data_IF_538802446937
#
_entry.id   IF_538802446937
#
_cell.length_a   1.000
_cell.length_b   1.000
_cell.length_c   1.000
_cell.angle_alpha   90.00
_cell.angle_beta   90.00
_cell.angle_gamma   90.00
#
_symmetry.space_group_name_H-M   'P 1'
#
loop_
_entity.id
_entity.type
_entity.pdbx_description
1 polymer ?
#
# COMPACT_ATOMS: atom_id res chain seq x y z
N UNK A 1 49.66 30.28 -5.84
CA UNK A 1 51.19 30.38 -6.89
C UNK A 1 50.93 28.29 -6.92
N UNK A 2 50.82 28.36 -8.27
CA UNK A 2 51.52 26.72 -9.21
C UNK A 2 50.43 26.05 -8.45
N UNK A 3 49.83 25.42 -9.69
CA UNK A 3 49.87 24.92 -10.97
C UNK A 3 50.18 23.22 -10.85
N UNK A 4 48.87 22.36 -11.85
CA UNK A 4 49.06 21.31 -12.43
C UNK A 4 49.80 19.87 -12.05
N UNK A 5 48.96 18.58 -12.41
CA UNK A 5 48.53 18.30 -13.84
C UNK A 5 47.83 16.86 -13.85
N UNK A 6 47.17 16.75 -15.23
CA UNK A 6 46.56 16.05 -15.73
C UNK A 6 47.49 14.83 -16.19
N UNK A 7 47.44 13.59 -16.00
CA UNK A 7 47.85 12.77 -17.26
C UNK A 7 46.70 11.80 -17.48
N UNK A 8 46.01 11.48 -18.64
CA UNK A 8 46.03 10.30 -19.70
C UNK A 8 47.01 9.69 -19.61
N UNK A 9 46.64 8.06 -19.93
CA UNK A 9 47.64 7.47 -20.33
C UNK A 9 46.96 5.94 -21.20
N UNK A 10 46.19 5.76 -22.00
CA UNK A 10 45.51 4.66 -23.05
C UNK A 10 46.88 3.93 -23.12
N UNK A 11 46.93 2.43 -23.50
CA UNK A 11 47.23 1.41 -24.28
C UNK A 11 47.24 0.15 -24.07
N UNK A 12 46.56 -0.61 -25.04
CA UNK A 12 46.58 -1.75 -26.16
C UNK A 12 46.78 -3.03 -25.20
N UNK A 13 45.82 -3.91 -25.94
CA UNK A 13 46.21 -5.22 -26.52
C UNK A 13 47.03 -6.38 -26.97
N UNK A 14 47.24 -7.07 -26.16
CA UNK A 14 48.03 -7.93 -26.80
C UNK A 14 46.80 -9.76 -26.34
N UNK A 15 46.50 -10.30 -27.81
CA UNK A 15 46.29 -11.47 -27.80
C UNK A 15 47.07 -12.57 -27.52
N UNK A 16 46.91 -13.62 -26.45
CA UNK A 16 47.44 -15.31 -26.71
C UNK A 16 46.55 -16.11 -26.87
N UNK A 17 46.47 -16.73 -27.66
CA UNK A 17 45.72 -18.23 -27.76
C UNK A 17 46.52 -19.46 -26.94
N UNK A 18 46.24 -20.00 -25.81
CA UNK A 18 45.59 -21.68 -26.69
C UNK A 18 45.51 -21.87 -24.38
N UNK A 19 45.08 -23.27 -24.85
CA UNK A 19 44.97 -24.54 -23.65
C UNK A 19 43.80 -24.98 -23.31
N UNK A 20 43.10 -26.04 -23.96
CA UNK A 20 41.92 -26.58 -23.05
C UNK A 20 42.39 -27.32 -21.53
N UNK A 21 41.46 -27.17 -20.53
CA UNK A 21 41.22 -28.02 -19.93
C UNK A 21 40.16 -27.89 -18.66
N UNK A 22 39.09 -28.79 -18.86
CA UNK A 22 37.96 -29.24 -18.43
C UNK A 22 37.93 -29.12 -16.63
N UNK A 23 37.15 -27.73 -16.11
CA UNK A 23 37.00 -27.97 -14.73
C UNK A 23 35.17 -27.41 -14.56
N UNK A 24 34.82 -27.71 -14.40
CA UNK A 24 33.23 -27.40 -13.94
C UNK A 24 33.60 -25.87 -12.28
N UNK A 25 33.17 -25.17 -13.05
CA UNK A 25 32.98 -23.83 -12.36
C UNK A 25 31.09 -23.16 -12.08
N UNK A 26 31.26 -23.38 -11.00
CA UNK A 26 29.64 -23.06 -10.36
C UNK A 26 29.51 -21.54 -11.04
N UNK A 27 28.21 -21.26 -12.18
CA UNK A 27 28.16 -19.67 -12.06
C UNK A 27 27.64 -19.24 -10.86
N UNK A 28 28.47 -18.51 -9.83
CA UNK A 28 27.92 -17.78 -9.22
C UNK A 28 26.72 -16.58 -10.10
N UNK A 29 25.34 -16.60 -9.89
CA UNK A 29 24.82 -15.13 -10.16
C UNK A 29 25.42 -14.18 -9.36
N UNK A 30 26.35 -13.09 -10.30
CA UNK A 30 26.33 -11.87 -10.24
C UNK A 30 25.04 -11.37 -10.43
N UNK A 31 24.56 -10.79 -9.31
CA UNK A 31 23.12 -9.76 -9.31
C UNK A 31 23.79 -8.18 -9.83
N UNK A 32 22.87 -8.28 -10.64
CA UNK A 32 22.94 -6.85 -11.16
C UNK A 32 22.82 -6.08 -10.82
N UNK A 33 23.71 -4.55 -10.56
CA UNK A 33 22.70 -3.46 -9.77
C UNK A 33 21.80 -3.08 -10.14
N UNK A 34 20.45 -2.71 -9.56
CA UNK A 34 19.68 -2.06 -9.81
C UNK A 34 19.86 -0.84 -10.85
N UNK A 35 19.32 -0.49 -11.48
CA UNK A 35 19.86 0.90 -12.15
C UNK A 35 18.82 1.80 -11.50
N UNK A 36 18.84 3.00 -11.23
CA UNK A 36 18.19 3.65 -11.27
C UNK A 36 16.75 4.29 -12.03
N UNK A 37 15.82 3.29 -11.93
CA UNK A 37 14.58 3.63 -12.77
C UNK A 37 14.32 4.80 -12.89
N UNK A 38 14.41 5.59 -13.00
CA UNK A 38 14.14 7.29 -13.01
C UNK A 38 12.82 6.83 -14.61
N UNK A 39 11.49 6.88 -14.37
CA UNK A 39 10.84 6.90 -15.44
C UNK A 39 10.82 8.12 -15.95
N UNK A 40 11.44 8.73 -16.45
CA UNK A 40 11.81 9.58 -17.34
C UNK A 40 10.29 9.22 -18.67
N UNK A 41 9.69 8.97 -18.43
CA UNK A 41 8.37 8.93 -20.05
C UNK A 41 7.79 9.99 -19.95
N UNK A 42 8.01 10.72 -21.51
CA UNK A 42 7.42 11.70 -21.80
C UNK A 42 6.07 11.83 -21.73
N UNK A 43 5.44 11.04 -21.50
CA UNK A 43 3.68 10.69 -21.70
C UNK A 43 3.12 10.85 -20.40
N UNK A 44 3.53 11.42 -19.32
CA UNK A 44 3.32 11.94 -17.76
C UNK A 44 2.58 13.49 -18.04
N UNK A 45 1.60 13.71 -17.79
CA UNK A 45 1.31 15.43 -17.74
C UNK A 45 2.13 15.70 -16.64
N UNK A 46 2.66 16.84 -17.24
CA UNK A 46 3.36 18.11 -16.55
C UNK A 46 2.41 19.34 -16.99
N UNK A 47 3.12 20.34 -15.57
CA UNK A 47 2.16 21.46 -15.76
C UNK A 47 2.52 22.34 -16.28
N UNK A 48 4.07 22.45 -17.26
CA UNK A 48 4.08 23.29 -18.50
C UNK A 48 3.65 22.30 -19.87
N UNK A 49 2.86 21.28 -20.10
CA UNK A 49 2.71 20.78 -21.10
C UNK A 49 0.53 21.13 -21.13
N UNK A 50 0.41 21.70 -19.88
CA UNK A 50 -1.16 21.78 -19.87
C UNK A 50 -1.50 23.12 -20.29
N UNK A 51 -2.00 23.49 -21.32
CA UNK A 51 -2.61 24.81 -21.43
C UNK A 51 -3.61 24.96 -20.27
N UNK A 52 -3.41 26.09 -19.95
CA UNK A 52 -4.57 26.69 -19.04
C UNK A 52 -5.47 28.12 -19.29
N UNK A 53 -6.48 27.94 -19.23
CA UNK A 53 -8.06 28.90 -19.86
C UNK A 53 -8.48 29.76 -19.08
N UNK A 54 -8.64 29.14 -17.47
CA UNK A 54 -9.27 29.87 -16.50
C UNK A 54 -8.52 28.90 -15.54
N UNK A 55 -8.68 29.92 -13.75
CA UNK A 55 -7.77 29.66 -12.93
C UNK A 55 -9.18 29.67 -11.37
N UNK A 56 -9.74 28.90 -11.22
CA UNK A 56 -10.49 28.87 -10.19
C UNK A 56 -9.71 28.90 -8.76
N UNK A 57 -9.77 29.96 -7.54
CA UNK A 57 -9.42 30.13 -6.52
C UNK A 57 -10.24 30.16 -5.50
N UNK A 58 -9.74 29.55 -4.17
CA UNK A 58 -9.96 29.43 -3.26
C UNK A 58 -9.08 29.82 -1.93
N UNK A 59 -9.29 30.95 -0.93
CA UNK A 59 -8.25 31.18 -0.34
C UNK A 59 -8.89 30.89 1.69
N UNK A 60 -10.42 30.90 1.25
CA UNK A 60 -11.08 30.78 2.35
C UNK A 60 -11.00 29.26 3.15
N UNK A 61 -11.04 29.95 4.15
CA UNK A 61 -11.17 28.13 5.34
C UNK A 61 -12.90 27.34 5.15
N UNK A 62 -12.06 25.95 4.90
CA UNK A 62 -13.60 25.03 4.79
C UNK A 62 -14.33 25.55 3.63
N UNK A 63 -13.69 26.01 2.13
CA UNK A 63 -14.65 26.39 1.03
C UNK A 63 -13.67 25.38 0.13
N UNK A 64 -14.54 25.52 -0.80
CA UNK A 64 -14.19 24.77 -2.16
C UNK A 64 -13.72 25.40 -3.27
N UNK A 65 -12.60 25.72 -4.54
CA UNK A 65 -12.42 25.86 -5.50
C UNK A 65 -13.45 26.15 -6.40
N UNK A 66 -13.94 24.58 -6.70
CA UNK A 66 -14.81 23.77 -7.39
C UNK A 66 -15.42 23.04 -6.67
N UNK A 67 -16.71 23.14 -6.88
CA UNK A 67 -17.55 22.25 -6.13
C UNK A 67 -19.02 21.53 -7.22
N UNK A 68 -19.20 20.36 -7.22
CA UNK A 68 -20.25 19.73 -7.98
C UNK A 68 -21.13 19.10 -6.78
N UNK A 69 -22.48 19.97 -6.14
CA UNK A 69 -23.08 19.19 -5.78
C UNK A 69 -24.56 19.27 -6.23
N UNK A 70 -24.98 17.54 -6.72
CA UNK A 70 -26.25 17.39 -6.97
C UNK A 70 -26.13 17.52 -8.71
N UNK A 71 -25.58 18.52 -9.41
CA UNK A 71 -25.46 18.54 -10.73
C UNK A 71 -24.30 18.35 -11.35
N UNK A 72 -24.08 17.28 -12.72
CA UNK A 72 -23.31 16.88 -13.20
C UNK A 72 -22.78 18.08 -14.21
N UNK A 73 -21.35 18.05 -13.69
CA UNK A 73 -20.73 19.18 -14.63
C UNK A 73 -19.25 18.99 -15.04
N UNK A 74 -18.18 19.57 -15.76
CA UNK A 74 -17.06 18.86 -16.51
C UNK A 74 -16.30 20.16 -16.53
N UNK A 75 -15.08 20.32 -16.03
CA UNK A 75 -14.20 21.41 -16.29
C UNK A 75 -12.83 20.46 -17.08
N UNK A 76 -12.09 21.40 -18.53
CA UNK A 76 -10.92 21.44 -18.85
C UNK A 76 -9.99 22.30 -18.99
N UNK A 77 -8.55 22.20 -19.00
CA UNK A 77 -7.44 23.60 -19.27
C UNK A 77 -7.96 24.30 -18.15
N UNK A 78 -7.75 23.70 -16.95
CA UNK A 78 -7.96 24.85 -15.75
C UNK A 78 -7.22 25.00 -14.75
N UNK A 79 -6.93 25.72 -13.96
CA UNK A 79 -5.93 25.78 -13.24
C UNK A 79 -7.02 25.78 -11.57
N UNK A 80 -6.72 25.02 -10.97
CA UNK A 80 -7.05 25.62 -9.40
C UNK A 80 -6.35 25.60 -8.38
N UNK A 81 -6.29 26.28 -7.30
CA UNK A 81 -5.61 26.63 -6.45
C UNK A 81 -6.38 27.08 -5.05
N UNK A 82 -5.80 26.21 -3.86
CA UNK A 82 -6.65 26.05 -2.63
C UNK A 82 -5.44 26.25 -1.66
N UNK A 83 -5.64 27.67 -0.97
CA UNK A 83 -4.97 28.08 0.41
C UNK A 83 -5.43 28.31 1.76
N UNK A 84 -6.81 27.64 1.82
CA UNK A 84 -7.78 28.47 2.91
C UNK A 84 -7.75 26.43 4.08
N UNK A 85 -7.74 26.97 4.66
CA UNK A 85 -7.29 26.02 6.31
C UNK A 85 -8.83 25.30 6.52
N UNK A 86 -8.62 24.10 7.03
CA UNK A 86 -9.63 23.21 7.87
C UNK A 86 -9.11 22.60 8.72
N UNK A 87 -10.26 21.90 9.95
CA UNK A 87 -9.46 20.74 11.04
C UNK A 87 -10.86 19.87 11.50
N UNK A 88 -10.42 19.01 12.02
CA UNK A 88 -11.40 18.40 12.41
C UNK A 88 -12.26 17.13 11.81
N UNK A 89 -13.63 16.21 11.93
CA UNK A 89 -13.89 15.39 11.10
C UNK A 89 -14.74 15.70 9.83
N UNK A 90 -15.03 17.31 10.05
CA UNK A 90 -15.34 17.74 8.64
C UNK A 90 -14.64 17.94 7.27
N UNK A 91 -13.37 17.99 7.67
CA UNK A 91 -12.20 18.07 6.89
C UNK A 91 -11.47 16.97 6.71
N UNK A 92 -11.54 16.15 7.93
CA UNK A 92 -10.59 14.99 7.53
C UNK A 92 -11.75 13.86 6.49
N UNK A 93 -12.66 13.23 6.77
CA UNK A 93 -13.52 12.76 6.30
C UNK A 93 -14.55 12.94 5.26
N UNK A 94 -14.82 14.32 5.36
CA UNK A 94 -16.00 15.16 4.14
C UNK A 94 -15.80 16.08 3.51
N UNK A 95 -14.34 16.26 3.19
CA UNK A 95 -14.17 17.30 2.25
C UNK A 95 -14.78 18.74 2.22
N UNK A 96 -14.65 19.24 3.33
CA UNK A 96 -14.76 20.43 3.95
C UNK A 96 -14.36 21.40 3.15
N UNK A 97 -12.92 21.13 2.98
CA UNK A 97 -11.24 22.21 2.38
C UNK A 97 -11.28 21.65 1.40
N UNK A 98 -11.72 20.20 0.73
CA UNK A 98 -10.96 20.18 -0.81
C UNK A 98 -10.96 21.34 -1.87
N UNK A 99 -9.94 21.09 -2.85
CA UNK A 99 -9.87 21.92 -3.86
C UNK A 99 -11.29 21.78 -4.43
N UNK A 100 -11.24 20.53 -4.93
CA UNK A 100 -12.36 20.37 -5.90
C UNK A 100 -13.07 19.32 -5.39
N UNK A 101 -14.01 19.27 -5.38
CA UNK A 101 -15.63 18.62 -4.29
C UNK A 101 -16.77 17.97 -5.03
N UNK A 102 -16.95 16.90 -5.39
CA UNK A 102 -18.17 16.44 -5.28
C UNK A 102 -18.99 15.80 -4.58
N UNK A 103 -19.96 15.92 -4.67
CA UNK A 103 -21.05 15.13 -3.90
C UNK A 103 -22.50 15.05 -4.19
N UNK A 104 -23.57 14.86 -3.53
CA UNK A 104 -24.79 14.40 -3.55
C UNK A 104 -24.86 14.07 -4.92
N UNK A 105 -24.48 12.84 -5.68
CA UNK A 105 -24.97 11.60 -6.32
C UNK A 105 -24.09 12.44 -8.04
N UNK A 106 -23.74 13.75 -7.90
CA UNK A 106 -23.49 14.38 -8.75
C UNK A 106 -22.26 13.54 -9.79
N UNK A 107 -22.13 13.96 -11.40
CA UNK A 107 -20.95 13.81 -12.14
C UNK A 107 -20.33 14.53 -12.73
N UNK A 108 -18.69 14.18 -12.06
CA UNK A 108 -17.59 15.91 -11.90
C UNK A 108 -16.45 15.00 -13.10
N UNK A 109 -16.98 15.80 -14.33
CA UNK A 109 -15.46 15.36 -15.21
C UNK A 109 -14.40 16.07 -15.51
N UNK A 110 -13.36 15.90 -14.90
CA UNK A 110 -11.47 16.93 -15.04
C UNK A 110 -11.44 16.42 -16.14
N UNK A 111 -10.37 17.03 -17.25
CA UNK A 111 -9.22 16.51 -18.42
C UNK A 111 -8.53 18.10 -18.10
N UNK A 112 -6.77 17.76 -18.48
CA UNK A 112 -5.97 18.26 -18.27
C UNK A 112 -6.10 19.51 -17.36
N UNK A 113 -5.76 19.25 -15.82
CA UNK A 113 -6.71 20.49 -15.28
C UNK A 113 -5.23 20.63 -14.62
N UNK A 114 -4.70 21.22 -13.76
CA UNK A 114 -3.54 21.72 -12.59
C UNK A 114 -4.20 21.89 -11.50
N UNK A 115 -4.05 20.95 -10.40
CA UNK A 115 -4.75 21.77 -8.61
C UNK A 115 -3.47 21.65 -7.86
N UNK A 116 -3.63 22.98 -7.27
CA UNK A 116 -2.52 23.05 -6.31
C UNK A 116 -2.72 23.44 -4.67
N UNK A 117 -2.13 23.28 -3.79
CA UNK A 117 -3.21 23.23 -2.43
C UNK A 117 -2.23 23.51 -1.24
N UNK A 118 -2.35 24.81 -0.49
CA UNK A 118 -0.97 24.26 0.40
C UNK A 118 -1.81 24.64 1.91
N UNK A 119 -3.11 24.62 2.07
CA UNK A 119 -3.78 24.82 3.13
C UNK A 119 -3.69 23.15 4.00
N UNK A 120 -4.46 23.69 4.75
CA UNK A 120 -4.21 21.80 5.70
C UNK A 120 -5.63 21.33 5.48
N UNK A 121 -5.73 20.29 5.50
CA UNK A 121 -6.55 19.58 4.93
C UNK A 121 -7.40 20.44 3.72
N UNK A 122 -7.09 20.56 2.78
CA UNK A 122 -6.67 21.02 1.50
C UNK A 122 -6.41 20.54 0.64
N UNK A 123 -7.48 18.67 0.83
CA UNK A 123 -7.30 17.95 -0.36
C UNK A 123 -7.73 18.67 -1.37
N UNK A 124 -6.53 17.55 -2.86
CA UNK A 124 -6.87 18.37 -4.28
C UNK A 124 -8.01 17.81 -5.07
N UNK A 125 -8.52 16.56 -4.91
CA UNK A 125 -10.04 16.26 -5.51
C UNK A 125 -10.72 15.25 -4.82
N UNK A 126 -11.56 15.30 -4.11
CA UNK A 126 -12.93 14.67 -3.79
C UNK A 126 -13.68 14.38 -3.82
N UNK A 127 -14.41 13.21 -3.84
CA UNK A 127 -15.55 12.02 -4.04
C UNK A 127 -16.13 11.87 -2.70
N UNK A 128 -17.11 12.70 -2.65
CA UNK A 128 -18.22 12.45 -1.54
C UNK A 128 -19.60 11.86 -1.64
N UNK A 129 -19.61 10.39 -1.19
CA UNK A 129 -21.31 9.86 -0.95
C UNK A 129 -21.71 8.95 -2.20
N UNK A 130 -23.00 8.32 -1.87
CA UNK A 130 -22.63 7.11 -2.40
C UNK A 130 -23.43 7.91 -3.78
N UNK A 131 -23.45 7.26 -5.02
CA UNK A 131 -23.72 8.10 -6.33
C UNK A 131 -23.06 9.10 -6.66
N UNK A 132 -22.34 10.09 -6.44
CA UNK A 132 -20.87 10.63 -6.86
C UNK A 132 -20.01 9.83 -7.01
N UNK A 133 -19.76 10.85 -8.54
CA UNK A 133 -18.66 10.11 -9.31
C UNK A 133 -18.28 11.35 -9.39
N UNK A 134 -16.63 10.82 -9.52
CA UNK A 134 -15.06 11.58 -10.14
C UNK A 134 -14.46 11.58 -11.03
N UNK A 135 -14.18 11.80 -12.43
CA UNK A 135 -13.50 11.27 -13.41
C UNK A 135 -12.40 12.20 -14.16
N UNK A 136 -11.51 11.81 -13.45
CA UNK A 136 -10.27 12.93 -13.51
C UNK A 136 -9.18 12.28 -14.79
N UNK A 137 -8.83 13.29 -15.53
CA UNK A 137 -7.46 12.43 -16.57
C UNK A 137 -6.46 13.61 -16.70
N UNK A 138 -5.48 13.06 -17.46
CA UNK A 138 -4.70 13.92 -18.27
C UNK A 138 -4.13 15.24 -17.17
N UNK A 139 -3.98 14.95 -16.05
CA UNK A 139 -4.09 15.84 -14.73
C UNK A 139 -2.89 16.33 -13.77
N UNK A 140 -2.58 17.25 -13.22
CA UNK A 140 -1.60 17.66 -12.08
C UNK A 140 -1.61 18.12 -11.34
N UNK A 141 -1.69 17.11 -9.98
CA UNK A 141 -1.94 17.69 -8.38
C UNK A 141 -0.53 17.17 -7.89
N UNK A 142 -0.73 18.95 -7.03
CA UNK A 142 0.28 18.88 -5.96
C UNK A 142 -0.46 19.28 -4.71
N UNK A 143 -0.05 18.86 -3.75
CA UNK A 143 -0.53 19.44 -2.22
C UNK A 143 0.46 19.38 -1.53
N UNK A 144 0.73 20.25 -0.89
CA UNK A 144 1.99 20.51 0.40
C UNK A 144 0.97 21.02 1.65
N UNK A 145 0.27 21.05 1.99
CA UNK A 145 -0.24 21.09 3.63
C UNK A 145 -0.71 19.49 4.00
N UNK A 146 -0.92 19.43 5.66
CA UNK A 146 -0.64 17.98 6.09
C UNK A 146 -2.32 17.87 5.81
N UNK A 147 -2.44 16.66 6.13
CA UNK A 147 -4.16 15.97 5.99
C UNK A 147 -4.31 16.54 4.63
N UNK A 148 -3.38 16.96 3.91
CA UNK A 148 -4.13 16.95 2.57
C UNK A 148 -3.56 15.97 1.38
N UNK A 149 -4.08 14.87 1.17
CA UNK A 149 -4.35 14.19 0.12
C UNK A 149 -4.46 14.55 -1.26
N UNK A 150 -3.99 13.81 -2.34
CA UNK A 150 -4.12 14.14 -3.75
C UNK A 150 -5.58 13.59 -4.49
N UNK A 151 -6.11 12.28 -4.52
CA UNK A 151 -7.08 11.72 -4.32
C UNK A 151 -7.75 11.10 -3.26
N UNK A 152 -9.14 11.69 -2.91
CA UNK A 152 -9.87 11.54 -1.86
C UNK A 152 -11.32 10.92 -2.12
N UNK A 153 -11.60 9.84 -1.51
CA UNK A 153 -13.10 8.92 -1.94
C UNK A 153 -13.42 8.64 -0.34
N UNK A 154 -15.05 9.23 0.20
CA UNK A 154 -15.64 8.79 1.59
C UNK A 154 -16.90 8.45 0.94
N UNK A 155 -17.67 7.87 2.42
CA UNK A 155 -18.87 8.21 2.65
C UNK A 155 -19.59 7.01 0.72
N UNK A 156 -18.75 6.33 0.40
CA UNK A 156 -19.22 5.42 -0.78
C UNK A 156 -19.29 6.19 -2.07
N UNK A 157 -18.50 7.17 -2.05
CA UNK A 157 -18.35 7.74 -3.90
C UNK A 157 -17.55 6.90 -5.00
N UNK A 158 -17.59 7.19 -5.61
CA UNK A 158 -16.53 6.65 -6.99
C UNK A 158 -15.03 7.43 -7.57
N UNK A 159 -14.12 7.40 -7.41
CA UNK A 159 -13.14 8.11 -8.26
C UNK A 159 -12.17 6.83 -9.43
N UNK A 160 -12.73 8.17 -10.59
CA UNK A 160 -12.01 7.16 -11.88
C UNK A 160 -11.04 8.44 -11.95
N UNK A 161 -9.60 7.65 -12.02
CA UNK A 161 -8.31 8.72 -12.72
C UNK A 161 -7.40 7.77 -13.81
N UNK A 162 -7.11 8.51 -14.44
CA UNK A 162 -6.44 7.72 -15.70
C UNK A 162 -5.39 9.09 -16.04
N UNK A 163 -3.66 8.38 -16.08
CA UNK A 163 -2.83 9.13 -15.88
C UNK A 163 -2.77 10.83 -15.58
N UNK A 164 -2.23 10.49 -14.54
CA UNK A 164 -2.21 11.61 -13.50
C UNK A 164 -0.78 11.66 -13.01
N UNK A 165 -0.35 13.03 -12.90
CA UNK A 165 1.00 13.27 -12.47
C UNK A 165 0.67 13.67 -10.62
N UNK A 166 0.46 13.27 -9.36
CA UNK A 166 0.37 13.30 -8.37
C UNK A 166 1.78 13.73 -7.57
N UNK A 167 1.98 14.39 -6.90
CA UNK A 167 2.91 14.81 -5.67
C UNK A 167 2.29 15.51 -4.67
N UNK A 168 2.54 14.65 -3.20
CA UNK A 168 2.28 15.29 -2.08
C UNK A 168 3.06 15.29 -0.73
N UNK A 169 3.35 16.28 -0.16
CA UNK A 169 4.44 16.26 0.31
C UNK A 169 4.49 16.72 1.97
N UNK A 170 2.82 16.97 2.63
CA UNK A 170 2.76 17.21 3.74
C UNK A 170 1.93 15.89 4.54
N UNK A 171 2.36 15.65 5.71
CA UNK A 171 2.31 14.66 6.52
C UNK A 171 0.51 13.97 6.36
N UNK A 172 0.62 12.82 6.81
CA UNK A 172 -1.08 12.86 6.38
C UNK A 172 -1.86 12.79 5.27
N UNK A 173 -1.17 12.71 4.17
CA UNK A 173 -1.00 13.46 2.86
C UNK A 173 -1.01 12.34 2.05
N UNK A 174 -1.95 10.70 1.86
CA UNK A 174 -1.81 9.72 0.61
C UNK A 174 -1.94 10.54 -0.25
N UNK A 175 -1.41 10.05 -1.67
CA UNK A 175 -1.57 10.45 -2.95
C UNK A 175 -2.49 9.85 -3.66
N UNK A 176 -3.31 8.78 -3.12
CA UNK A 176 -4.32 7.90 -3.37
C UNK A 176 -5.31 7.77 -2.27
N UNK A 177 -6.33 8.22 -1.21
CA UNK A 177 -6.88 7.90 -0.01
C UNK A 177 -8.24 7.66 0.28
N UNK A 178 -8.87 7.10 0.74
CA UNK A 178 -10.43 6.59 1.14
C UNK A 178 -10.14 6.37 2.84
N UNK A 179 -11.14 6.68 3.29
CA UNK A 179 -11.64 7.44 4.50
C UNK A 179 -13.11 6.81 5.01
N UNK A 180 -13.70 7.49 6.30
CA UNK A 180 -14.98 6.69 6.39
C UNK A 180 -16.48 6.94 5.72
N UNK A 181 -16.75 5.64 5.49
CA UNK A 181 -18.09 4.86 4.46
C UNK A 181 -17.27 4.51 3.32
N UNK A 182 -15.78 4.27 3.11
CA UNK A 182 -15.35 3.33 2.06
C UNK A 182 -15.91 4.11 0.36
N UNK A 183 -15.72 2.97 -0.27
CA UNK A 183 -16.15 3.51 -1.97
C UNK A 183 -15.54 2.62 -2.90
N UNK A 184 -14.89 3.48 -4.19
CA UNK A 184 -14.18 2.82 -5.50
C UNK A 184 -13.25 3.74 -5.91
N UNK A 185 -12.09 3.15 -5.69
CA UNK A 185 -10.78 4.17 -6.91
C UNK A 185 -10.65 3.30 -7.60
N UNK A 186 -10.62 3.47 -8.92
CA UNK A 186 -9.96 2.96 -10.13
C UNK A 186 -8.71 4.12 -10.47
N UNK A 187 -7.72 4.21 -10.79
CA UNK A 187 -6.83 4.26 -11.30
C UNK A 187 -5.53 3.61 -12.50
N UNK A 188 -5.92 4.42 -12.81
CA UNK A 188 -4.94 3.69 -14.41
C UNK A 188 -3.67 4.64 -15.12
N UNK A 189 -2.34 4.24 -14.94
CA UNK A 189 -1.51 5.17 -15.59
C UNK A 189 -0.92 6.35 -14.81
N UNK A 190 0.35 6.79 -15.07
CA UNK A 190 0.76 7.69 -14.22
C UNK A 190 1.69 7.99 -13.07
N UNK A 191 2.21 8.75 -12.02
CA UNK A 191 3.38 8.89 -11.47
C UNK A 191 2.83 9.64 -9.74
N UNK A 192 2.86 8.71 -8.53
CA UNK A 192 1.84 9.09 -7.33
C UNK A 192 3.26 9.35 -6.78
N UNK A 193 3.45 10.16 -6.22
CA UNK A 193 4.57 10.34 -4.71
C UNK A 193 4.21 11.37 -3.39
N UNK A 194 4.49 10.36 -2.49
CA UNK A 194 4.20 11.10 -1.34
C UNK A 194 5.68 11.23 -0.76
N UNK A 195 6.17 12.53 0.22
CA UNK A 195 7.11 12.72 0.88
C UNK A 195 7.07 12.44 2.69
N UNK A 196 5.25 13.04 2.81
CA UNK A 196 5.25 13.11 4.24
C UNK A 196 5.07 12.01 5.31
N UNK A 197 5.52 11.82 6.21
CA UNK A 197 5.60 11.66 7.51
C UNK A 197 3.95 10.93 7.82
N UNK A 198 3.54 9.78 7.82
CA UNK A 198 1.86 8.97 7.87
C UNK A 198 1.41 9.28 6.32
N UNK A 199 2.38 9.76 5.52
CA UNK A 199 1.26 9.70 4.01
C UNK A 199 2.40 8.84 2.71
N UNK A 200 1.48 7.45 3.18
CA UNK A 200 1.73 5.89 2.28
C UNK A 200 0.91 6.65 0.68
N UNK A 201 1.36 6.03 0.17
CA UNK A 201 1.13 6.29 -1.48
C UNK A 201 -0.23 5.79 -1.76
N UNK A 202 -0.91 4.75 -1.12
CA UNK A 202 -2.38 4.45 -0.91
C UNK A 202 -2.67 4.06 0.53
N UNK A 203 -3.74 5.08 0.54
CA UNK A 203 -4.68 4.45 2.21
C UNK A 203 -5.64 4.00 1.72
N UNK A 204 -6.13 2.82 1.92
CA UNK A 204 -7.52 2.08 1.70
C UNK A 204 -8.49 1.81 2.84
N UNK A 205 -9.65 2.18 3.17
CA UNK A 205 -10.69 1.65 3.71
C UNK A 205 -12.13 1.93 2.22
N UNK A 206 -11.54 1.59 1.24
CA UNK A 206 -12.27 1.35 0.29
C UNK A 206 -11.58 0.10 -0.60
N UNK A 207 -12.67 -0.02 -1.77
CA UNK A 207 -11.97 -1.17 -3.11
C UNK A 207 -10.88 0.22 -3.88
N UNK A 208 -9.51 -0.09 -3.88
CA UNK A 208 -8.86 0.70 -4.90
C UNK A 208 -8.38 -0.34 -5.66
N UNK A 209 -8.22 0.00 -6.92
CA UNK A 209 -7.40 -0.76 -8.26
C UNK A 209 -6.72 0.60 -8.64
N UNK A 210 -4.97 -0.12 -8.76
CA UNK A 210 -4.21 0.70 -9.42
C UNK A 210 -3.64 0.12 -10.36
N UNK A 211 -3.89 0.32 -11.99
CA UNK A 211 -2.80 -0.54 -13.08
C UNK A 211 -2.05 0.39 -13.44
N UNK A 212 -0.99 0.03 -14.22
CA UNK A 212 0.03 0.52 -15.35
C UNK A 212 0.56 1.70 -14.46
N UNK A 213 0.78 1.84 -13.70
CA UNK A 213 1.31 3.18 -13.14
C UNK A 213 2.63 3.36 -11.88
N UNK A 214 3.46 4.08 -11.62
CA UNK A 214 4.70 4.58 -10.52
C UNK A 214 3.44 4.88 -9.07
N UNK A 215 4.15 4.28 -8.12
CA UNK A 215 3.73 4.72 -6.96
C UNK A 215 5.18 5.24 -6.09
N UNK A 216 5.42 6.07 -5.50
CA UNK A 216 6.80 6.16 -4.58
C UNK A 216 5.96 6.65 -3.56
N UNK A 217 6.37 6.42 -2.01
CA UNK A 217 6.63 6.72 -0.37
C UNK A 217 7.96 7.00 -0.31
N UNK A 218 8.62 8.07 -0.44
CA UNK A 218 9.93 8.51 0.39
C UNK A 218 9.86 8.41 1.80
N UNK A 219 9.16 8.23 2.39
CA UNK A 219 9.00 8.77 4.20
C UNK A 219 8.29 7.77 5.01
N UNK A 220 7.20 7.15 3.81
CA UNK A 220 6.08 6.07 5.19
C UNK A 220 6.16 4.71 4.14
N UNK A 221 4.80 4.18 4.32
CA UNK A 221 4.51 3.15 3.57
C UNK A 221 4.43 2.84 2.08
N UNK A 222 4.27 2.33 1.09
CA UNK A 222 3.82 2.55 -0.06
C UNK A 222 2.43 2.14 -0.17
N UNK A 223 1.59 1.27 0.53
CA UNK A 223 0.31 0.48 1.24
C UNK A 223 -0.02 0.53 2.29
N UNK A 224 -1.29 0.99 2.65
CA UNK A 224 -1.73 0.78 3.83
C UNK A 224 -3.21 0.35 2.92
N UNK A 225 -3.80 -0.94 3.70
CA UNK A 225 -4.74 -1.49 4.34
C UNK A 225 -5.78 -1.61 5.45
N UNK A 226 -6.59 -1.09 5.82
CA UNK A 226 -7.64 -1.14 6.64
C UNK A 226 -8.89 -1.79 6.62
N UNK A 227 -9.21 -2.52 7.52
CA UNK A 227 -10.77 -3.36 7.96
C UNK A 227 -10.57 -4.24 6.89
N UNK A 228 -12.18 -4.16 6.40
CA UNK A 228 -12.39 -5.69 5.05
C UNK A 228 -11.94 -4.92 3.80
N UNK A 229 -11.44 -4.17 3.63
CA UNK A 229 -11.08 -3.07 2.44
C UNK A 229 -9.82 -3.75 1.40
N UNK A 230 -9.92 -3.16 0.58
CA UNK A 230 -8.86 -4.27 -0.96
C UNK A 230 -8.16 -2.97 -1.67
N UNK A 231 -6.98 -3.74 -1.73
CA UNK A 231 -5.93 -3.13 -2.68
C UNK A 231 -5.49 -3.86 -3.62
N UNK A 232 -5.82 -3.98 -4.89
CA UNK A 232 -5.11 -4.39 -6.18
C UNK A 232 -4.77 -3.14 -7.26
N UNK A 233 -3.02 -4.08 -7.10
CA UNK A 233 -2.12 -3.54 -8.26
C UNK A 233 -1.93 -4.60 -9.17
N UNK A 234 -2.06 -3.69 -10.53
CA UNK A 234 -1.83 -4.84 -11.77
C UNK A 234 -0.90 -4.02 -12.78
N UNK A 235 0.78 -4.80 -13.03
CA UNK A 235 1.84 -3.70 -13.60
C UNK A 235 1.84 -2.59 -13.12
N UNK A 236 2.49 -2.54 -11.70
CA UNK A 236 2.64 -1.17 -11.09
C UNK A 236 3.99 -1.74 -10.67
N UNK A 237 4.97 -0.35 -10.86
CA UNK A 237 6.21 0.09 -10.10
C UNK A 237 5.86 0.40 -8.57
N UNK A 238 6.08 -0.12 -7.57
CA UNK A 238 6.41 0.64 -6.02
C UNK A 238 7.22 0.74 -5.81
N UNK A 239 7.20 1.42 -4.86
CA UNK A 239 8.68 1.65 -4.21
C UNK A 239 8.67 2.46 -3.08
N UNK A 240 8.95 1.14 -2.01
CA UNK A 240 8.44 2.26 -0.47
C UNK A 240 9.78 2.58 0.35
N UNK A 241 9.92 3.93 1.68
CA UNK A 241 11.32 4.00 2.04
C UNK A 241 10.22 4.22 3.25
N UNK A 242 9.83 3.55 4.34
CA UNK A 242 9.12 3.90 5.61
C UNK A 242 10.05 4.00 6.77
N UNK A 243 10.46 5.34 6.84
CA UNK A 243 11.82 5.84 7.32
C UNK A 243 10.81 6.93 9.06
N UNK A 244 9.64 6.97 8.61
CA UNK A 244 9.27 7.92 9.83
C UNK A 244 7.93 6.97 10.04
N UNK A 245 7.52 6.79 11.43
CA UNK A 245 6.40 6.47 12.09
C UNK A 245 5.28 7.40 11.97
N UNK A 246 4.43 7.26 11.95
CA UNK A 246 2.79 8.45 12.46
C UNK A 246 2.77 8.09 13.76
N UNK A 247 2.57 6.92 14.35
CA UNK A 247 2.33 6.60 15.49
C UNK A 247 3.13 5.51 16.43
N UNK A 248 3.00 5.42 17.82
CA UNK A 248 4.23 4.74 18.67
C UNK A 248 3.75 3.21 18.41
N UNK A 249 2.51 3.03 18.22
CA UNK A 249 2.19 1.35 18.08
C UNK A 249 2.50 0.42 17.28
N UNK A 250 3.53 0.62 16.51
CA UNK A 250 4.48 -0.28 16.45
C UNK A 250 6.03 -0.23 16.60
N UNK A 251 6.86 -0.78 16.39
CA UNK A 251 8.14 -1.24 16.46
C UNK A 251 9.17 -1.19 14.88
N UNK A 252 8.32 -1.41 13.90
CA UNK A 252 8.54 -1.90 13.12
C UNK A 252 8.31 -0.70 12.08
N UNK A 253 9.07 -1.05 10.76
CA UNK A 253 8.99 -0.70 9.40
C UNK A 253 8.50 -1.19 8.64
N UNK A 254 7.50 -0.86 7.69
CA UNK A 254 6.80 -1.79 6.33
C UNK A 254 6.44 -1.41 5.20
N UNK A 255 6.98 -1.74 3.71
CA UNK A 255 6.20 -1.72 2.20
C UNK A 255 4.80 -1.44 2.50
N UNK A 256 4.43 -2.72 3.06
CA UNK A 256 2.45 -2.68 3.11
C UNK A 256 2.36 -2.82 4.38
N UNK A 257 1.30 -2.39 4.98
CA UNK A 257 0.37 -2.56 6.28
C UNK A 257 -0.71 -3.09 6.22
N UNK A 258 -1.44 -4.07 6.56
CA UNK A 258 -2.56 -4.42 6.65
C UNK A 258 -3.40 -4.92 8.04
N UNK A 259 -3.88 -3.96 8.35
CA UNK A 259 -4.36 -3.66 9.81
C UNK A 259 -6.09 -3.35 10.21
N UNK A 260 -6.17 -3.10 11.69
CA UNK A 260 -7.58 -2.87 11.79
C UNK A 260 -6.86 -1.97 13.18
N UNK A 261 -7.43 -0.36 13.07
CA UNK A 261 -7.38 0.33 13.77
C UNK A 261 -8.25 0.29 15.04
N UNK A 262 -9.58 -0.10 14.77
CA UNK A 262 -10.26 0.52 16.00
C UNK A 262 -10.69 1.85 15.85
N UNK A 263 -10.69 2.59 15.42
CA UNK A 263 -10.92 4.02 15.16
C UNK A 263 -12.37 4.20 14.69
N UNK A 264 -13.20 3.20 14.29
CA UNK A 264 -14.45 3.30 13.58
C UNK A 264 -14.03 3.91 12.12
N UNK A 265 -13.02 4.18 11.63
CA UNK A 265 -12.47 4.65 10.44
C UNK A 265 -12.84 3.52 9.11
N UNK A 266 -12.93 2.33 9.49
CA UNK A 266 -13.20 1.11 8.88
C UNK A 266 -13.76 -0.44 9.11
N UNK A 267 -14.66 -0.78 8.74
CA UNK A 267 -15.54 -2.06 9.36
C UNK A 267 -14.21 -3.33 9.53
N UNK A 268 -14.57 -3.84 10.30
CA UNK A 268 -13.81 -5.62 10.51
C UNK A 268 -14.17 -6.27 9.39
N UNK A 269 -13.27 -7.14 9.02
CA UNK A 269 -13.63 -7.87 8.62
C UNK A 269 -12.18 -8.78 7.43
N UNK A 270 -12.21 -9.23 6.47
CA UNK A 270 -11.05 -9.49 5.41
C UNK A 270 -10.29 -8.70 4.84
N UNK A 271 -9.85 -7.87 5.18
CA UNK A 271 -8.42 -7.43 4.55
C UNK A 271 -8.01 -7.72 3.14
N UNK A 272 -7.75 -7.64 2.33
CA UNK A 272 -7.15 -8.23 0.91
C UNK A 272 -5.75 -6.94 0.00
N UNK A 273 -5.18 -7.73 -0.03
CA UNK A 273 -3.66 -6.70 -0.97
C UNK A 273 -3.52 -7.91 -2.07
N UNK A 274 -3.58 -7.46 -3.17
CA UNK A 274 -3.27 -8.20 -4.32
C UNK A 274 -2.58 -7.63 -5.46
N UNK A 275 -0.87 -8.25 -5.86
CA UNK A 275 -0.76 -7.60 -6.72
C UNK A 275 0.12 -8.75 -8.00
N UNK A 276 -0.03 -8.41 -8.85
CA UNK A 276 0.40 -8.98 -10.23
C UNK A 276 1.04 -8.53 -11.17
N UNK A 277 2.03 -9.07 -11.56
CA UNK A 277 2.94 -8.49 -12.20
C UNK A 277 3.93 -6.86 -12.05
N UNK A 278 4.68 -6.39 -12.77
CA UNK A 278 5.17 -5.39 -11.77
C UNK A 278 6.52 -5.45 -10.88
N UNK A 279 6.26 -4.23 -9.77
CA UNK A 279 7.53 -4.40 -9.09
C UNK A 279 7.28 -4.05 -7.63
N UNK A 280 7.40 -4.66 -6.80
CA UNK A 280 7.92 -3.86 -5.32
C UNK A 280 8.89 -3.96 -4.53
N UNK A 281 9.77 -2.90 -4.38
CA UNK A 281 11.04 -2.05 -4.10
C UNK A 281 10.88 -1.88 -2.75
N UNK A 282 10.98 -2.45 -1.73
CA UNK A 282 11.65 -1.80 0.03
C UNK A 282 12.93 -1.71 0.24
N UNK A 283 12.89 -0.48 1.03
CA UNK A 283 14.14 0.38 0.92
C UNK A 283 14.28 0.40 2.70
N UNK A 284 13.00 0.10 3.36
CA UNK A 284 13.35 -0.46 4.91
C UNK A 284 12.08 -0.90 5.95
N UNK A 285 12.67 -1.91 6.37
CA UNK A 285 11.90 -2.83 7.23
C UNK A 285 10.94 -4.15 6.48
N UNK A 286 9.99 -4.39 7.14
CA UNK A 286 9.90 -5.64 6.68
C UNK A 286 8.50 -5.33 5.09
N UNK A 287 8.57 -6.27 4.12
CA UNK A 287 7.70 -6.16 2.84
C UNK A 287 5.74 -6.21 3.54
N UNK A 288 5.91 -7.19 3.90
CA UNK A 288 4.12 -6.76 4.53
C UNK A 288 4.55 -6.91 6.31
N UNK A 289 3.26 -6.23 6.51
CA UNK A 289 3.35 -6.08 8.13
C UNK A 289 1.13 -6.73 8.15
N UNK A 290 0.91 -7.20 8.65
CA UNK A 290 -0.35 -7.63 9.42
C UNK A 290 -0.64 -7.84 10.97
N UNK A 291 -1.39 -7.41 11.14
CA UNK A 291 -1.89 -6.81 12.74
C UNK A 291 -3.89 -6.56 12.80
N UNK A 292 -3.70 -7.46 13.88
CA UNK A 292 -5.03 -7.02 14.27
C UNK A 292 -6.75 -7.09 13.12
N UNK A 293 -6.07 -7.87 12.26
CA UNK A 293 -7.19 -7.90 10.66
C UNK A 293 -6.73 -9.79 10.67
N UNK A 294 -7.67 -10.36 9.79
CA UNK A 294 -7.40 -11.21 8.97
C UNK A 294 -7.09 -10.94 7.44
N UNK A 295 -6.17 -11.21 6.47
CA UNK A 295 -5.72 -10.87 5.90
C UNK A 295 -5.50 -11.75 4.87
N UNK A 296 -5.88 -11.82 3.20
CA UNK A 296 -4.98 -12.40 2.09
C UNK A 296 -4.32 -11.60 1.20
N UNK A 297 -3.06 -11.96 1.04
CA UNK A 297 -2.23 -11.52 0.52
C UNK A 297 -1.96 -12.33 -0.96
N UNK A 298 -1.91 -12.20 -1.99
CA UNK A 298 -2.10 -12.95 -3.35
C UNK A 298 -1.11 -12.54 -4.35
N UNK A 299 0.09 -12.71 -4.74
CA UNK A 299 1.07 -12.76 -5.55
C UNK A 299 1.19 -12.95 -7.08
N UNK A 300 1.26 -12.44 -7.83
CA UNK A 300 1.57 -13.16 -8.90
C UNK A 300 2.77 -12.76 -9.98
N UNK A 301 3.43 -13.21 -10.28
CA UNK A 301 4.44 -12.45 -11.46
C UNK A 301 4.94 -11.50 -10.56
N UNK A 302 5.33 -11.22 -9.31
CA UNK A 302 5.85 -10.00 -8.85
C UNK A 302 7.10 -10.15 -8.71
N UNK A 303 8.07 -8.93 -9.12
CA UNK A 303 9.21 -8.37 -8.74
C UNK A 303 9.35 -8.10 -7.42
N UNK A 304 9.93 -8.89 -6.30
CA UNK A 304 9.97 -8.35 -5.34
C UNK A 304 11.67 -7.70 -4.70
N UNK A 305 12.31 -6.74 -4.09
CA UNK A 305 13.14 -6.29 -3.54
C UNK A 305 13.09 -5.93 -2.23
N UNK A 306 13.65 -6.54 -1.14
CA UNK A 306 13.77 -5.76 0.13
C UNK A 306 15.37 -5.97 0.40
N UNK A 307 15.48 -3.95 0.47
CA UNK A 307 16.82 -3.43 0.70
C UNK A 307 17.30 -4.06 2.37
N UNK A 308 16.53 -3.87 2.69
CA UNK A 308 17.12 -3.87 4.02
C UNK A 308 17.03 -5.76 5.05
N UNK A 309 18.38 -6.13 5.05
CA UNK A 309 18.85 -6.93 4.56
C UNK A 309 18.00 -7.90 6.57
N UNK A 310 17.32 -7.02 7.60
CA UNK A 310 16.88 -7.23 8.61
C UNK A 310 15.80 -7.47 8.26
N UNK A 311 14.94 -7.22 7.55
CA UNK A 311 13.37 -6.83 6.58
C UNK A 311 12.62 -7.95 6.85
N UNK A 312 12.00 -8.78 7.07
CA UNK A 312 10.83 -9.55 6.50
C UNK A 312 10.19 -9.45 5.69
N UNK A 313 10.29 -10.75 4.68
CA UNK A 313 9.10 -10.88 3.75
C UNK A 313 7.15 -10.45 4.19
N UNK A 314 7.45 -11.32 5.52
CA UNK A 314 5.83 -11.23 6.37
C UNK A 314 6.27 -11.20 7.75
N UNK A 315 5.76 -10.20 8.39
CA UNK A 315 5.78 -10.08 9.20
C UNK A 315 4.09 -10.19 9.94
N UNK A 316 3.46 -11.54 11.03
CA UNK A 316 2.12 -11.25 11.09
C UNK A 316 2.59 -11.43 12.44
N UNK A 317 2.12 -10.32 13.53
CA UNK A 317 2.54 -9.90 14.81
C UNK A 317 1.50 -8.94 15.23
N UNK A 318 0.94 -9.06 16.84
CA UNK A 318 0.51 -8.24 17.53
C UNK A 318 1.35 -6.96 17.97
N UNK A 319 0.81 -5.49 17.69
CA UNK A 319 1.37 -4.30 17.86
C UNK A 319 0.21 -3.48 18.85
N UNK A 320 0.38 -2.29 18.49
CA UNK A 320 -0.21 -1.26 20.04
C UNK A 320 -1.59 -1.42 19.36
N UNK A 321 -2.44 -2.37 18.09
CA UNK A 321 -3.92 -1.69 17.72
C UNK A 321 -4.28 -2.99 18.19
N UNK A 322 -5.76 -3.13 18.92
CA UNK A 322 -7.04 -4.21 18.68
C UNK A 322 -6.09 -4.35 20.46
N UNK A 323 -6.88 -5.91 20.71
CA UNK A 323 -6.62 -6.04 22.33
C UNK A 323 -5.73 -7.30 22.44
N UNK A 324 -4.81 -6.59 23.67
CA UNK A 324 -3.21 -7.65 23.69
C UNK A 324 -4.01 -9.41 24.32
N UNK A 325 -2.88 -9.56 23.30
CA UNK A 325 -3.37 -11.36 23.21
C UNK A 325 -4.84 -11.78 22.28
N UNK A 326 -5.40 -10.92 21.27
CA UNK A 326 -6.09 -11.15 20.30
C UNK A 326 -6.18 -10.57 19.14
N UNK A 327 -4.96 -10.02 19.47
CA UNK A 327 -4.56 -8.31 18.05
C UNK A 327 -3.45 -9.08 17.09
N UNK A 328 -3.15 -10.52 16.94
CA UNK A 328 -2.68 -11.15 16.39
C UNK A 328 -2.77 -10.54 14.38
N UNK A 329 -2.11 -10.88 13.65
CA UNK A 329 -2.30 -11.10 12.06
C UNK A 329 -2.41 -12.28 11.88
N UNK A 330 -3.66 -12.29 11.17
CA UNK A 330 -4.49 -14.01 10.59
C UNK A 330 -4.16 -14.08 9.05
N UNK A 331 -3.23 -14.55 8.26
CA UNK A 331 -2.84 -14.30 6.98
C UNK A 331 -2.92 -15.59 6.00
N UNK A 332 -3.92 -15.46 5.58
CA UNK A 332 -3.68 -15.88 3.86
C UNK A 332 -2.75 -15.64 2.68
N UNK A 333 -1.64 -16.34 2.19
CA UNK A 333 -0.27 -15.82 1.64
C UNK A 333 -0.73 -16.94 0.48
N UNK A 334 -1.11 -16.72 -0.63
CA UNK A 334 -1.10 -16.90 -1.76
C UNK A 334 -0.08 -16.66 -3.00
N UNK A 335 1.21 -17.37 -2.97
CA UNK A 335 1.76 -17.66 -4.42
C UNK A 335 1.83 -17.94 -5.27
N UNK A 336 1.84 -17.32 -6.53
CA UNK A 336 1.19 -18.29 -7.70
C UNK A 336 2.21 -17.91 -8.97
N UNK A 337 2.54 -18.92 -9.55
CA UNK A 337 3.94 -18.11 -10.84
C UNK A 337 5.15 -17.11 -9.93
N UNK A 338 5.58 -17.17 -8.84
CA UNK A 338 5.77 -16.39 -7.86
C UNK A 338 7.48 -16.83 -7.33
N UNK A 339 8.29 -16.07 -8.08
CA UNK A 339 9.71 -16.07 -7.14
C UNK A 339 9.96 -14.84 -6.05
N UNK A 340 10.07 -15.66 -5.19
CA UNK A 340 10.30 -14.41 -3.67
C UNK A 340 11.28 -15.26 -2.98
N UNK A 341 11.94 -13.88 -2.02
CA UNK A 341 13.02 -14.36 -0.96
C UNK A 341 13.08 -13.48 0.44
N UNK A 342 13.03 -13.72 1.22
CA UNK A 342 12.72 -13.31 2.67
C UNK A 342 12.12 -14.38 3.43
N UNK A 343 12.15 -13.96 4.59
CA UNK A 343 12.12 -14.91 6.32
C UNK A 343 10.98 -14.27 6.09
N UNK A 344 9.96 -14.76 7.27
CA UNK A 344 8.68 -14.87 7.70
C UNK A 344 8.80 -15.36 9.27
N UNK A 345 7.99 -14.18 10.20
CA UNK A 345 7.54 -14.09 11.07
C UNK A 345 5.99 -14.17 11.97
N UNK A 346 5.55 -15.29 12.49
CA UNK A 346 4.26 -15.36 12.71
C UNK A 346 4.66 -15.28 14.28
N UNK A 347 3.85 -14.73 15.16
CA UNK A 347 3.58 -14.85 16.37
C UNK A 347 3.19 -15.42 16.94
N UNK A 348 3.09 -15.82 18.52
CA UNK A 348 1.85 -16.94 19.31
C UNK A 348 0.22 -16.43 19.33
N UNK A 349 -0.24 -15.35 19.42
CA UNK A 349 -1.50 -14.89 18.64
C UNK A 349 -2.01 -14.65 17.31
N UNK A 350 -0.89 -15.17 16.45
CA UNK A 350 -1.39 -14.99 14.83
C UNK A 350 -1.26 -16.48 14.15
N UNK A 351 -1.87 -16.10 12.84
CA UNK A 351 -1.70 -17.27 12.07
C UNK A 351 -0.98 -16.99 10.46
N UNK A 352 -0.32 -18.25 9.54
CA UNK A 352 -0.53 -17.97 8.75
C UNK A 352 -0.82 -19.58 7.99
N UNK A 353 -1.95 -19.28 6.37
CA UNK A 353 -1.67 -19.98 5.96
C UNK A 353 -0.76 -19.76 4.75
N UNK A 354 0.10 -20.49 4.18
CA UNK A 354 1.38 -20.37 2.96
C UNK A 354 0.79 -21.17 1.65
N UNK A 355 0.18 -20.63 0.72
CA UNK A 355 0.36 -21.72 -0.66
C UNK A 355 1.47 -20.95 -1.90
N UNK A 356 2.02 -22.09 -2.36
CA UNK A 356 2.95 -22.42 -3.53
C UNK A 356 2.23 -22.83 -4.51
N UNK A 357 2.15 -21.83 -5.30
CA UNK A 357 1.14 -22.56 -6.52
C UNK A 357 1.93 -21.99 -7.58
N UNK A 358 1.04 -22.85 -9.21
CA UNK A 358 1.51 -22.25 -10.39
C UNK A 358 3.21 -22.56 -10.28
N UNK A 359 3.70 -23.44 -10.25
CA UNK A 359 5.57 -23.52 -10.00
C UNK A 359 6.35 -22.17 -8.91
N UNK A 360 5.73 -21.84 -8.51
CA UNK A 360 6.29 -20.73 -7.49
C UNK A 360 7.89 -21.36 -6.90
N UNK A 361 8.62 -20.44 -6.49
CA UNK A 361 9.85 -20.55 -5.50
C UNK A 361 10.01 -20.12 -4.40
N UNK A 362 9.70 -20.06 -3.23
CA UNK A 362 9.77 -19.35 -1.94
C UNK A 362 11.23 -19.85 -1.58
N UNK A 363 12.31 -18.89 -1.33
CA UNK A 363 13.45 -18.91 -0.70
C UNK A 363 13.08 -18.39 0.77
N UNK A 364 13.29 -18.78 1.83
CA UNK A 364 13.51 -18.71 3.31
C UNK A 364 12.99 -18.83 4.17
N UNK A 365 12.94 -18.20 5.40
CA UNK A 365 12.93 -19.46 6.41
C UNK A 365 11.78 -18.90 7.13
N UNK A 366 11.06 -19.83 8.04
CA UNK A 366 9.74 -19.68 9.03
C UNK A 366 9.59 -19.63 10.20
N UNK A 367 10.01 -18.86 10.98
CA UNK A 367 9.96 -19.21 12.48
C UNK A 367 11.02 -19.49 12.72
N UNK A 368 11.93 -18.98 12.61
CA UNK A 368 13.64 -19.35 12.87
C UNK A 368 13.73 -19.70 14.30
N UNK A 369 13.63 -18.58 15.18
CA UNK A 369 13.88 -18.60 16.80
C UNK A 369 12.66 -18.76 17.57
N UNK A 370 11.76 -20.32 16.99
CA UNK A 370 10.90 -21.42 17.55
C UNK A 370 9.50 -20.38 17.98
N UNK A 371 8.85 -19.64 17.31
CA UNK A 371 7.66 -18.65 17.25
C UNK A 371 6.79 -20.07 17.23
N UNK A 372 5.35 -19.67 18.35
CA UNK A 372 4.95 -20.41 18.91
C UNK A 372 3.30 -20.04 17.65
N UNK A 373 3.45 -19.07 16.52
CA UNK A 373 2.48 -18.79 15.56
C UNK A 373 2.12 -20.44 15.31
N UNK A 374 0.81 -20.44 15.06
CA UNK A 374 0.04 -21.48 14.03
C UNK A 374 0.62 -21.24 12.20
N UNK A 375 1.19 -22.48 12.08
CA UNK A 375 1.40 -21.64 10.63
C UNK A 375 1.06 -23.64 9.74
N UNK A 376 0.63 -22.81 8.52
CA UNK A 376 0.27 -23.95 7.76
C UNK A 376 1.02 -23.75 6.16
N UNK A 377 1.67 -24.64 5.54
CA UNK A 377 2.49 -24.54 4.28
C UNK A 377 2.07 -25.63 3.42
N UNK A 378 1.39 -25.18 2.11
CA UNK A 378 0.86 -26.38 0.70
C UNK A 378 1.99 -25.80 0.04
N UNK A 379 2.54 -26.50 -0.67
CA UNK A 379 3.33 -26.72 -1.82
C UNK A 379 2.60 -27.33 -3.22
N UNK A 380 2.11 -26.69 -3.74
CA UNK A 380 1.48 -27.60 -5.08
C UNK A 380 2.45 -28.32 -5.81
N UNK A 381 2.00 -29.40 -6.71
CA UNK A 381 3.49 -30.16 -7.77
C UNK A 381 3.63 -29.00 -8.50
N UNK A 382 5.34 -28.65 -8.80
CA UNK A 382 5.90 -28.35 -9.66
C UNK A 382 6.51 -26.55 -8.71
N UNK A 383 6.37 -26.31 -7.47
CA UNK A 383 6.40 -25.44 -6.40
C UNK A 383 7.65 -26.02 -5.76
N UNK A 384 8.52 -25.04 -5.43
CA UNK A 384 9.47 -25.38 -4.35
C UNK A 384 9.86 -24.23 -2.60
N UNK A 385 9.82 -24.81 -1.83
CA UNK A 385 10.37 -24.02 -1.08
C UNK A 385 11.84 -24.33 -0.32
N UNK A 386 12.67 -23.36 -0.19
CA UNK A 386 14.21 -23.54 0.04
C UNK A 386 14.11 -22.83 1.38
N UNK A 387 15.03 -23.37 1.98
CA UNK A 387 15.06 -23.03 3.32
C UNK A 387 16.31 -22.15 2.96
N UNK A 388 16.33 -20.84 4.28
CA UNK A 388 17.68 -19.75 4.22
C UNK A 388 18.23 -20.38 5.93
N UNK A 389 17.38 -20.69 6.10
CA UNK A 389 17.55 -21.08 7.82
C UNK A 389 16.77 -22.34 8.18
N UNK A 390 17.15 -22.84 10.20
CA UNK A 390 16.24 -23.61 10.80
C UNK A 390 14.82 -22.85 10.47
N UNK A 391 13.66 -23.82 10.56
CA UNK A 391 12.17 -23.43 10.27
C UNK A 391 11.03 -24.20 10.97
N UNK A 392 10.41 -23.65 12.05
CA UNK A 392 9.34 -24.30 12.33
C UNK A 392 8.17 -23.83 12.00
N UNK A 393 6.92 -24.72 11.51
CA UNK A 393 5.74 -24.69 11.35
C UNK A 393 5.05 -26.08 12.03
N UNK A 394 3.64 -25.62 12.01
CA UNK A 394 2.74 -26.77 12.36
C UNK A 394 2.22 -27.53 11.70
N UNK A 395 1.77 -27.45 9.98
CA UNK A 395 1.35 -28.32 9.31
C UNK A 395 1.81 -28.20 8.45
N UNK A 396 1.80 -28.99 7.34
CA UNK A 396 3.06 -29.42 6.21
C UNK A 396 1.90 -30.29 4.90
N UNK A 397 2.10 -29.66 4.06
CA UNK A 397 1.21 -30.43 2.58
C UNK A 397 2.11 -30.32 1.65
N UNK A 398 2.57 -31.27 1.09
CA UNK A 398 4.07 -31.28 0.41
C UNK A 398 4.06 -32.23 -0.98
N UNK A 399 4.39 -32.48 -2.38
CA UNK A 399 5.14 -33.95 -2.57
C UNK A 399 6.85 -33.91 -1.83
N UNK A 400 7.38 -35.46 -2.32
CA UNK A 400 8.39 -35.06 -1.98
C UNK A 400 9.76 -34.75 -2.17
N UNK A 401 9.45 -34.00 -3.53
CA UNK A 401 10.74 -32.82 -4.24
C UNK A 401 10.26 -31.33 -3.86
N UNK A 402 9.32 -31.43 -3.18
CA UNK A 402 8.95 -29.90 -3.15
C UNK A 402 9.78 -28.63 -2.00
N UNK A 403 10.57 -29.43 -1.28
CA UNK A 403 11.24 -29.01 0.08
C UNK A 403 12.84 -29.52 -0.29
N UNK A 404 13.56 -28.05 -0.35
CA UNK A 404 15.00 -28.08 -0.26
C UNK A 404 15.18 -27.87 1.08
N UNK A 405 16.08 -28.53 1.46
CA UNK A 405 16.26 -27.83 2.81
C UNK A 405 17.87 -27.22 3.24
N UNK A 406 18.24 -27.60 1.64
CA UNK A 406 19.27 -26.81 1.74
C UNK A 406 20.81 -26.52 3.02
N UNK A 407 20.32 -27.67 3.31
CA UNK A 407 21.60 -27.56 4.50
C UNK A 407 20.86 -27.35 6.21
N UNK A 408 19.81 -26.80 6.09
CA UNK A 408 19.09 -26.48 7.42
C UNK A 408 18.10 -27.63 8.26
N UNK A 409 17.31 -27.51 8.67
CA UNK A 409 16.09 -28.38 9.52
C UNK A 409 14.32 -27.72 8.91
N UNK A 410 13.64 -28.46 9.16
CA UNK A 410 12.37 -28.07 9.07
C UNK A 410 12.12 -28.85 10.23
N UNK A 411 11.02 -28.48 11.10
CA UNK A 411 10.50 -28.66 12.30
C UNK A 411 8.94 -28.75 11.84
N UNK A 412 8.04 -29.89 12.00
CA UNK A 412 6.37 -29.53 11.70
C UNK A 412 6.12 -30.31 13.00
N UNK A 413 5.31 -29.49 13.68
CA UNK A 413 5.05 -29.57 15.21
C UNK A 413 5.80 -30.51 15.90
N UNK A 414 7.26 -29.54 16.10
CA UNK A 414 7.61 -30.09 16.84
C UNK A 414 8.79 -31.20 16.33
N UNK A 415 8.68 -31.95 15.06
CA UNK A 415 9.20 -33.22 14.35
C UNK A 415 10.08 -32.95 13.11
N UNK A 416 11.12 -32.88 13.42
CA UNK A 416 12.28 -33.07 12.35
C UNK A 416 11.97 -33.31 11.13
N UNK A 417 11.53 -32.67 10.05
CA UNK A 417 11.12 -33.36 8.95
C UNK A 417 12.15 -33.79 7.84
N UNK A 418 11.60 -34.89 7.43
CA UNK A 418 12.67 -35.93 6.27
C UNK A 418 12.50 -35.23 4.95
N UNK A 419 13.42 -34.75 4.08
CA UNK A 419 13.60 -34.50 3.24
C UNK A 419 13.55 -35.66 2.26
N UNK A 420 12.67 -35.59 1.33
CA UNK A 420 11.93 -36.65 -0.02
C UNK A 420 10.75 -37.10 0.72
N UNK A 421 10.13 -37.01 2.15
CA UNK A 421 8.85 -36.89 2.76
C UNK A 421 7.71 -36.24 1.57
N UNK A 422 7.17 -37.17 1.17
CA UNK A 422 5.35 -36.23 0.97
C UNK A 422 4.95 -36.27 2.24
N UNK A 423 4.07 -35.27 2.45
CA UNK A 423 3.39 -35.05 3.49
C UNK A 423 1.69 -34.81 3.57
N UNK A 424 0.95 -34.65 4.29
CA UNK A 424 -0.62 -34.00 4.21
C UNK A 424 -1.15 -33.44 5.25
N UNK A 425 -1.15 -32.67 5.24
CA UNK A 425 -1.43 -31.66 6.58
C UNK A 425 -2.70 -30.78 6.88
N UNK A 426 -2.96 -30.65 7.56
CA UNK A 426 -4.60 -29.26 7.42
C UNK A 426 -4.38 -28.06 7.56
N UNK A 427 -4.99 -27.03 6.66
CA UNK A 427 -5.33 -25.65 7.31
C UNK A 427 -5.56 -25.06 8.23
N UNK A 428 -4.90 -24.07 9.05
CA UNK A 428 -5.47 -23.73 9.75
C UNK A 428 -6.64 -22.68 9.25
N UNK A 429 -7.31 -23.28 11.24
CA UNK A 429 -8.54 -22.59 10.65
C UNK A 429 -8.83 -21.19 11.44
N UNK A 430 -9.37 -20.10 11.09
CA UNK A 430 -8.97 -18.57 11.84
C UNK A 430 -10.70 -18.84 12.38
N UNK A 431 -11.46 -18.81 13.69
CA UNK A 431 -12.72 -18.77 14.08
C UNK A 431 -12.61 -16.72 14.12
N UNK A 432 -12.90 -16.63 13.51
CA UNK A 432 -13.29 -15.23 13.75
C UNK A 432 -14.80 -15.36 14.47
N UNK A 433 -14.13 -14.70 15.54
CA UNK A 433 -14.85 -14.54 16.85
C UNK A 433 -15.69 -12.98 16.64
N UNK A 434 -17.35 -13.85 16.18
CA UNK A 434 -18.27 -12.73 16.06
C UNK A 434 -18.17 -11.77 17.38
N UNK A 435 -17.77 -10.79 17.26
CA UNK A 435 -18.02 -9.67 18.58
C UNK A 435 -19.33 -9.03 18.02
N UNK A 436 -20.42 -9.17 18.12
CA UNK A 436 -21.42 -8.63 17.81
C UNK A 436 -21.75 -7.27 19.10
N UNK A 437 -20.76 -6.35 18.52
CA UNK A 437 -21.45 -4.84 18.97
C UNK A 437 -22.13 -4.39 18.43
N UNK A 438 -23.59 -4.77 18.78
CA UNK A 438 -25.04 -4.26 18.29
C UNK A 438 -24.79 -3.08 17.86
N UNK A 439 -24.42 -2.44 16.91
CA UNK A 439 -25.08 -0.98 16.92
C UNK A 439 -26.60 -1.02 16.63
N UNK A 440 -27.35 -0.25 18.45
CA UNK A 440 -28.51 -0.04 18.09
C UNK A 440 -29.06 1.03 16.98
N UNK A 441 -29.25 0.29 15.95
CA UNK A 441 -29.65 0.96 14.33
C UNK A 441 -30.79 1.67 15.19
N UNK A 442 -30.72 3.17 15.67
CA UNK A 442 -31.61 3.83 16.22
C UNK A 442 -32.17 4.76 14.53
N UNK A 443 -32.84 4.26 14.27
CA UNK A 443 -34.10 4.70 13.62
C UNK A 443 -34.21 5.65 12.85
N UNK A 444 -34.11 6.56 12.09
CA UNK A 444 -35.03 7.45 11.29
C UNK A 444 -34.47 8.83 11.35
N UNK A 445 -33.52 9.64 10.90
CA UNK A 445 -33.52 10.94 10.52
C UNK A 445 -34.29 11.02 8.94
N UNK A 446 -35.31 11.10 8.85
CA UNK A 446 -36.24 11.89 7.82
C UNK A 446 -35.43 13.19 7.19
N UNK A 447 -35.31 13.05 5.88
CA UNK A 447 -34.55 14.50 5.36
C UNK A 447 -35.65 16.09 5.64
N UNK A 448 -35.44 16.62 6.42
CA UNK A 448 -36.14 17.94 6.98
C UNK A 448 -35.25 19.19 5.80
N UNK A 449 -37.14 19.51 5.39
CA UNK A 449 -36.57 20.69 4.22
C UNK A 449 -36.31 21.95 4.93
N UNK A 450 -35.73 22.78 4.90
CA UNK A 450 -35.53 23.80 4.97
C UNK A 450 -34.51 24.83 6.13
N UNK A 451 -33.37 25.21 5.63
CA UNK A 451 -32.74 25.99 6.39
C UNK A 451 -32.91 26.82 7.81
N UNK A 452 -31.82 25.92 8.47
CA UNK A 452 -31.29 27.24 9.86
C UNK A 452 -29.67 26.38 10.26
N UNK A 453 -29.12 27.21 10.30
CA UNK A 453 -27.82 26.25 10.73
C UNK A 453 -27.42 25.78 12.39
N UNK A 454 -27.58 24.75 13.05
CA UNK A 454 -27.23 24.56 13.85
C UNK A 454 -26.83 25.26 14.96
N UNK A 455 -27.16 25.65 15.98
CA UNK A 455 -26.82 26.57 17.34
C UNK A 455 -25.33 26.18 17.70
N UNK A 456 -24.57 27.08 18.42
CA UNK A 456 -23.57 26.56 18.92
C UNK A 456 -23.64 26.33 20.29
N UNK A 457 -23.18 25.52 20.61
CA UNK A 457 -23.53 25.03 22.27
C UNK A 457 -22.67 25.88 23.30
N UNK A 458 -22.88 27.05 23.69
CA UNK A 458 -23.21 27.65 24.94
C UNK A 458 -21.97 26.89 26.23
N UNK A 459 -20.83 28.06 26.40
CA UNK A 459 -20.00 27.31 27.08
C UNK A 459 -20.44 27.79 28.81
N UNK A 460 -20.49 26.63 29.11
CA UNK A 460 -21.10 26.41 30.64
C UNK A 460 -19.89 26.44 31.83
N UNK A 461 -19.23 27.13 31.48
CA UNK A 461 -18.05 27.84 33.05
C UNK A 461 -18.97 27.47 34.24
N UNK A 462 -18.17 26.49 35.13
CA UNK A 462 -18.82 26.18 36.41
C UNK A 462 -17.64 26.27 37.19
N UNK A 463 -16.82 26.85 38.27
CA UNK A 463 -16.19 26.60 39.38
C UNK A 463 -14.40 25.59 39.34
#
# INVERSE_FOLDING_TARGET
>A
MKKYLLLLLSLLLSMTMYGCSNSSETETAISQPVEDLVVTDSSLPAKESITINETYTSEADGEHAIEADGEDTAYSNIKVEKTGDSSGDEADFYGENAAVFATNGATLGLDSIIVETDGTHANGVFSYGEGTTVNISNSVIETTGNCSGGLMTTGNGTMNATNLSIHTTGNSSAAIRSDRGGGTVNVSEGSYITEGKGSPVIYSTADITVSDAYLESTSSQGVVVEGQNSVTLNDVELVASNVSKNSDKSDWYQAAMIYQSMSGDADEGTASFTMKDGSLLNKNGDIFFVNNTVATISLENVKIVNEDEEGYLLRAAAAGWGTEGSNGGHVTMDLSDQTVEGDIIVDEVSSLNLYLKNSSVYTGAINEEESEGEIYVEIEEGSKWILSADSNITSLTCAADSIDLNGHKLYVNGVEYSEGTALKGEEIVVEMSSSSHGHSSESGHKPGNGNEPPEKPSDHNNG
#
